data_IF_356265047668
#
_entry.id   IF_356265047668
#
_cell.length_a   1.000
_cell.length_b   1.000
_cell.length_c   1.000
_cell.angle_alpha   90.00
_cell.angle_beta   90.00
_cell.angle_gamma   90.00
#
_symmetry.space_group_name_H-M   'P 1'
#
loop_
_entity.id
_entity.type
_entity.pdbx_description
1 polymer ?
#
# COMPACT_ATOMS: atom_id res chain seq x y z
N UNK A 1 -22.55 7.87 -55.55
CA UNK A 1 -21.81 8.84 -55.23
C UNK A 1 -22.69 10.09 -55.18
N UNK A 2 -22.94 10.40 -53.75
CA UNK A 2 -23.91 11.79 -53.57
C UNK A 2 -25.19 11.89 -54.02
N UNK A 3 -25.91 12.56 -52.84
CA UNK A 3 -26.38 13.28 -51.89
C UNK A 3 -28.02 13.32 -51.25
N UNK A 4 -28.47 13.40 -50.44
CA UNK A 4 -29.62 13.92 -49.77
C UNK A 4 -29.29 14.43 -48.60
N UNK A 5 -29.94 15.64 -48.34
CA UNK A 5 -29.67 16.33 -47.31
C UNK A 5 -31.31 16.44 -46.63
N UNK A 6 -31.74 16.48 -45.22
CA UNK A 6 -32.12 17.09 -44.58
C UNK A 6 -32.10 17.26 -43.24
N UNK A 7 -31.47 17.16 -42.42
CA UNK A 7 -32.18 18.19 -41.13
C UNK A 7 -32.61 17.79 -39.87
N UNK A 8 -32.00 17.52 -38.85
CA UNK A 8 -32.63 17.92 -37.31
C UNK A 8 -31.77 18.62 -36.22
N UNK A 9 -32.73 19.66 -36.25
CA UNK A 9 -32.18 20.76 -35.15
C UNK A 9 -32.40 20.16 -33.53
N UNK A 10 -31.63 20.38 -32.94
CA UNK A 10 -31.62 20.72 -31.55
C UNK A 10 -30.06 21.38 -30.71
N UNK A 11 -30.33 23.03 -30.92
CA UNK A 11 -29.31 23.63 -29.76
C UNK A 11 -30.50 23.92 -27.75
N UNK A 12 -29.94 23.68 -27.30
CA UNK A 12 -29.23 24.91 -26.52
C UNK A 12 -28.03 24.58 -25.30
N UNK A 13 -28.17 25.75 -25.05
CA UNK A 13 -27.21 25.46 -23.49
C UNK A 13 -25.57 25.63 -23.16
N UNK A 14 -24.99 25.79 -24.42
CA UNK A 14 -23.59 26.38 -23.75
C UNK A 14 -23.91 27.35 -23.06
N UNK A 15 -24.21 27.21 -22.24
CA UNK A 15 -23.97 28.34 -20.61
C UNK A 15 -22.96 28.20 -19.64
N UNK A 16 -22.09 28.40 -19.21
CA UNK A 16 -21.55 28.19 -17.72
C UNK A 16 -20.72 27.30 -17.69
N UNK A 17 -19.67 27.05 -17.76
CA UNK A 17 -18.48 26.98 -17.54
C UNK A 17 -17.03 27.95 -17.35
N UNK A 18 -17.17 29.32 -16.48
CA UNK A 18 -15.98 29.94 -16.00
C UNK A 18 -16.27 30.99 -15.20
N UNK A 19 -16.93 30.09 -14.22
CA UNK A 19 -17.38 30.86 -13.02
C UNK A 19 -15.88 30.85 -12.18
N UNK A 20 -15.19 32.06 -12.09
CA UNK A 20 -14.30 32.24 -10.91
C UNK A 20 -13.65 31.54 -9.51
N UNK A 21 -12.53 30.64 -10.11
CA UNK A 21 -12.26 29.96 -8.65
C UNK A 21 -11.01 30.61 -8.45
N UNK A 22 -10.98 31.23 -8.24
CA UNK A 22 -9.79 32.41 -7.08
C UNK A 22 -9.78 31.32 -6.32
N UNK A 23 -9.20 30.10 -6.38
CA UNK A 23 -9.19 29.68 -4.96
C UNK A 23 -7.72 29.35 -4.61
N UNK A 24 -7.02 30.55 -4.18
CA UNK A 24 -5.68 30.04 -3.73
C UNK A 24 -6.05 29.27 -2.53
N UNK A 25 -5.11 28.39 -3.16
CA UNK A 25 -4.34 26.77 -2.39
C UNK A 25 -3.89 27.10 -1.23
N UNK A 26 -4.17 26.54 -0.74
CA UNK A 26 -3.73 26.96 1.04
C UNK A 26 -2.80 26.37 1.09
N UNK A 27 -1.90 25.55 0.64
CA UNK A 27 -0.94 24.55 0.50
C UNK A 27 0.62 25.97 0.45
N UNK A 28 0.32 27.49 -0.15
CA UNK A 28 1.23 28.30 -0.84
C UNK A 28 1.36 29.15 0.66
N UNK A 29 0.54 29.45 1.41
CA UNK A 29 0.33 30.26 2.69
C UNK A 29 0.95 29.64 3.56
N UNK A 30 1.11 28.41 4.14
CA UNK A 30 1.73 27.47 4.73
C UNK A 30 3.36 27.84 4.44
N UNK A 31 4.06 28.10 3.46
CA UNK A 31 5.59 28.07 2.64
C UNK A 31 5.93 29.61 2.84
N UNK A 32 5.03 30.49 3.64
CA UNK A 32 5.20 31.86 3.66
C UNK A 32 6.04 32.05 5.40
N UNK A 33 4.91 31.46 6.15
CA UNK A 33 5.09 30.99 7.37
C UNK A 33 6.26 30.80 7.78
N UNK A 34 7.04 30.00 7.39
CA UNK A 34 8.27 29.01 7.16
C UNK A 34 9.38 30.07 7.31
N UNK A 35 8.93 31.70 7.30
CA UNK A 35 10.51 32.22 7.02
C UNK A 35 10.68 33.48 7.88
N UNK A 36 9.14 33.92 8.68
CA UNK A 36 9.60 35.32 9.63
C UNK A 36 9.97 34.46 11.54
N UNK A 37 9.58 33.43 11.52
CA UNK A 37 9.48 32.72 13.15
C UNK A 37 11.19 32.65 13.11
N UNK A 38 12.23 33.88 13.15
CA UNK A 38 13.60 33.08 14.10
C UNK A 38 13.65 33.80 15.38
N UNK A 39 12.63 33.95 16.59
CA UNK A 39 12.93 34.48 17.53
C UNK A 39 12.21 34.22 18.84
N UNK A 40 11.48 32.86 18.62
CA UNK A 40 10.72 32.44 20.08
C UNK A 40 10.87 31.23 19.49
N UNK A 41 11.64 30.36 21.22
CA UNK A 41 11.74 28.76 21.22
C UNK A 41 10.53 28.04 21.57
N UNK A 42 10.20 27.72 20.77
CA UNK A 42 8.97 26.95 20.73
C UNK A 42 10.00 25.14 20.69
N UNK A 43 8.84 24.27 21.28
CA UNK A 43 9.50 22.76 21.13
C UNK A 43 8.94 22.37 19.98
N UNK A 44 9.04 22.55 18.84
CA UNK A 44 8.19 21.59 18.14
C UNK A 44 8.93 20.47 17.37
N UNK A 45 9.90 20.08 18.21
CA UNK A 45 10.40 19.08 17.81
C UNK A 45 9.71 17.96 18.43
N UNK A 46 9.09 18.17 19.56
CA UNK A 46 8.07 17.38 20.45
C UNK A 46 6.62 16.99 19.69
N UNK A 47 6.13 17.66 19.43
CA UNK A 47 4.70 17.72 18.35
C UNK A 47 4.73 16.90 17.26
N UNK A 48 5.70 17.43 16.18
CA UNK A 48 6.27 16.71 15.19
C UNK A 48 6.95 15.17 14.83
N UNK A 49 7.46 14.99 16.10
CA UNK A 49 7.71 13.72 16.60
C UNK A 49 5.96 12.72 16.95
N UNK A 50 5.70 13.45 17.40
CA UNK A 50 4.15 12.53 17.85
C UNK A 50 3.13 12.84 16.78
N UNK A 51 3.25 13.50 16.24
CA UNK A 51 2.12 13.36 14.63
C UNK A 51 2.91 12.34 14.00
N UNK A 52 4.16 12.39 13.36
CA UNK A 52 4.52 11.64 12.62
C UNK A 52 4.71 9.61 13.21
N UNK A 53 4.76 9.88 13.92
CA UNK A 53 4.88 8.53 15.07
C UNK A 53 2.80 7.91 14.96
N UNK A 54 2.06 9.22 14.95
CA UNK A 54 0.49 8.53 15.27
C UNK A 54 0.18 8.25 13.34
N UNK A 55 1.36 9.62 12.49
CA UNK A 55 0.87 8.98 11.05
C UNK A 55 1.31 7.29 10.50
N UNK A 56 2.39 6.93 11.55
CA UNK A 56 3.37 5.78 11.23
C UNK A 56 2.01 4.66 12.11
N UNK A 57 1.33 4.99 12.95
CA UNK A 57 0.09 3.84 13.09
C UNK A 57 -0.86 3.64 12.19
N UNK A 58 -1.17 4.84 11.55
CA UNK A 58 -2.33 4.62 10.55
C UNK A 58 -1.69 3.88 9.66
N UNK A 59 -0.33 3.87 9.00
CA UNK A 59 0.57 3.66 7.54
C UNK A 59 1.06 2.64 7.71
N UNK A 60 0.03 1.43 7.54
CA UNK A 60 1.37 0.02 7.34
C UNK A 60 0.70 -0.84 6.51
N UNK A 61 1.78 -2.24 6.53
CA UNK A 61 1.25 -3.44 6.15
C UNK A 61 1.33 -4.26 7.21
N UNK A 62 0.26 -5.24 7.13
CA UNK A 62 -0.11 -5.88 8.22
C UNK A 62 0.07 -7.28 7.35
N UNK A 63 1.88 -8.60 7.92
CA UNK A 63 1.45 -9.61 7.39
C UNK A 63 0.84 -10.93 8.32
N UNK A 64 0.20 -11.74 8.38
CA UNK A 64 -0.07 -12.92 9.05
C UNK A 64 -0.13 -13.92 7.86
N UNK A 65 0.61 -14.83 8.58
CA UNK A 65 0.72 -16.42 8.14
C UNK A 65 -0.74 -17.04 9.43
N UNK A 66 -1.19 -18.37 8.82
CA UNK A 66 -2.26 -18.83 9.46
C UNK A 66 -2.13 -19.95 8.53
N UNK A 67 -2.57 -21.45 9.16
CA UNK A 67 -2.84 -23.09 9.24
C UNK A 67 -3.94 -22.96 9.30
N UNK A 68 -4.81 -23.00 7.81
CA UNK A 68 -6.27 -23.36 7.86
C UNK A 68 -6.70 -24.41 8.49
N UNK A 69 -7.81 -23.75 9.34
CA UNK A 69 -8.35 -24.80 10.19
C UNK A 69 -9.17 -25.84 9.84
N UNK A 70 -9.68 -25.95 8.30
CA UNK A 70 -10.59 -26.83 7.96
C UNK A 70 -10.05 -27.50 6.56
N UNK A 71 -9.16 -28.92 7.01
CA UNK A 71 -9.47 -30.05 5.62
C UNK A 71 -8.39 -29.48 4.63
N UNK A 72 -8.72 -28.96 4.03
CA UNK A 72 -8.12 -28.16 2.64
C UNK A 72 -6.74 -28.66 2.39
N UNK A 73 -6.29 -29.26 1.29
CA UNK A 73 -4.66 -29.54 0.81
C UNK A 73 -4.21 -28.35 0.68
N UNK A 74 -4.17 -26.95 1.63
CA UNK A 74 -3.51 -25.72 1.74
C UNK A 74 -2.83 -25.94 3.02
N UNK A 75 -1.36 -26.02 3.24
CA UNK A 75 -0.80 -25.53 4.64
C UNK A 75 -0.72 -24.29 4.98
N UNK A 76 -0.50 -23.62 4.50
CA UNK A 76 0.14 -22.51 4.94
C UNK A 76 -0.84 -21.30 3.78
N UNK A 77 -1.48 -20.30 4.66
CA UNK A 77 -2.05 -18.84 4.26
C UNK A 77 -1.53 -17.95 4.64
N UNK A 78 -0.71 -16.77 3.69
CA UNK A 78 -0.10 -15.70 4.57
C UNK A 78 -0.94 -14.87 3.35
N UNK A 79 -1.54 -14.01 4.13
CA UNK A 79 -2.34 -13.02 4.49
C UNK A 79 -1.69 -11.37 4.55
N UNK A 80 -1.61 -10.76 3.50
CA UNK A 80 -0.87 -9.23 3.63
C UNK A 80 -2.23 -8.64 3.49
N UNK A 81 -2.84 -7.49 4.28
CA UNK A 81 -3.32 -6.42 4.36
C UNK A 81 -2.34 -4.68 4.12
N UNK A 82 -3.25 -4.61 3.50
CA UNK A 82 -2.31 -3.05 2.94
C UNK A 82 -3.28 -1.99 3.77
N UNK A 83 -2.52 -1.28 4.42
CA UNK A 83 -3.31 0.01 4.77
C UNK A 83 -2.40 1.26 4.29
N UNK A 84 -1.48 1.02 3.69
CA UNK A 84 0.13 1.70 3.14
C UNK A 84 -0.90 2.75 2.24
N UNK A 85 -0.25 3.67 2.06
CA UNK A 85 -0.96 4.49 1.31
C UNK A 85 -0.12 4.44 -0.48
N UNK A 86 0.00 3.07 -0.72
CA UNK A 86 1.30 3.40 -2.21
C UNK A 86 0.48 1.70 -2.30
N UNK A 87 0.66 1.06 -3.85
CA UNK A 87 0.42 -0.29 -4.00
C UNK A 87 1.38 -0.71 -3.66
N UNK A 88 1.05 -2.35 -2.76
CA UNK A 88 1.90 -3.33 -2.50
C UNK A 88 1.89 -4.71 -2.99
N UNK A 89 2.54 -5.33 -2.92
CA UNK A 89 2.48 -6.97 -3.30
C UNK A 89 3.29 -7.81 -2.49
N UNK A 90 2.24 -9.33 -2.08
CA UNK A 90 3.47 -10.38 -1.31
C UNK A 90 3.93 -11.21 -2.38
N UNK A 91 5.00 -11.64 -2.26
CA UNK A 91 5.44 -12.91 -3.08
C UNK A 91 6.31 -13.70 -1.79
N UNK A 92 6.11 -15.33 -2.01
CA UNK A 92 6.46 -16.00 -1.18
C UNK A 92 7.16 -17.03 -1.96
N UNK A 93 8.06 -17.79 -1.74
CA UNK A 93 9.22 -18.36 -2.14
C UNK A 93 9.24 -19.67 -1.52
N UNK A 94 8.92 -21.04 -2.24
CA UNK A 94 9.40 -22.13 -1.24
C UNK A 94 9.25 -23.09 -1.88
N UNK A 95 9.82 -24.17 -1.38
CA UNK A 95 10.25 -25.16 -1.86
C UNK A 95 8.69 -26.48 -1.93
N UNK A 96 8.56 -27.05 -2.94
CA UNK A 96 7.52 -28.14 -2.35
C UNK A 96 7.60 -29.39 -2.47
N UNK A 97 6.76 -30.42 -2.27
CA UNK A 97 6.81 -31.98 -1.98
C UNK A 97 8.00 -32.42 -3.01
N UNK A 98 8.31 -32.29 -4.44
CA UNK A 98 9.51 -32.47 -4.74
C UNK A 98 10.82 -31.78 -4.74
N UNK A 99 11.21 -31.06 -3.92
CA UNK A 99 11.96 -30.04 -3.29
C UNK A 99 12.26 -29.27 -4.75
N UNK A 100 11.63 -29.27 -5.68
CA UNK A 100 11.32 -27.69 -6.93
C UNK A 100 11.03 -25.97 -6.03
N UNK A 101 11.71 -25.04 -6.16
CA UNK A 101 11.43 -23.78 -5.94
C UNK A 101 10.29 -23.39 -6.70
N UNK A 102 9.16 -22.96 -5.97
CA UNK A 102 7.85 -21.90 -6.21
C UNK A 102 7.49 -20.98 -5.37
N UNK A 103 6.57 -20.39 -6.30
CA UNK A 103 6.32 -19.13 -6.13
C UNK A 103 5.04 -19.02 -6.01
N UNK A 104 4.75 -18.61 -4.79
CA UNK A 104 3.02 -17.93 -4.59
C UNK A 104 2.88 -16.54 -4.51
N UNK A 105 2.28 -15.69 -4.93
CA UNK A 105 1.93 -14.37 -4.89
C UNK A 105 0.53 -13.77 -5.11
N UNK A 106 0.39 -12.18 -4.82
CA UNK A 106 -1.02 -11.54 -4.23
C UNK A 106 -1.30 -10.61 -5.75
N UNK A 107 -0.57 -10.41 -6.36
CA UNK A 107 -0.39 -9.71 -7.56
C UNK A 107 -0.57 -8.20 -6.40
N UNK A 108 -0.84 -7.07 -7.33
CA UNK A 108 -0.60 -6.13 -6.99
C UNK A 108 -2.22 -5.95 -6.10
N UNK A 109 -1.98 -5.07 -4.65
CA UNK A 109 -2.64 -4.66 -3.66
C UNK A 109 -2.61 -3.05 -3.59
N UNK A 110 -3.94 -3.05 -3.58
CA UNK A 110 -4.02 -0.97 -3.72
C UNK A 110 -4.51 -1.08 -1.77
N UNK A 111 -4.51 0.49 -1.77
CA UNK A 111 -4.84 0.75 -0.66
C UNK A 111 -5.87 -0.06 0.18
N UNK A 112 -5.62 -0.84 1.47
CA UNK A 112 -7.21 -1.01 1.73
C UNK A 112 -7.52 -2.27 1.39
N UNK A 113 -6.76 -2.97 1.00
CA UNK A 113 -6.91 -4.13 0.19
C UNK A 113 -6.37 -5.27 0.99
N UNK A 114 -6.97 -6.97 0.92
CA UNK A 114 -6.66 -7.50 1.47
C UNK A 114 -6.15 -8.76 1.02
N UNK A 115 -5.20 -9.94 0.82
CA UNK A 115 -5.13 -10.81 -0.07
C UNK A 115 -4.30 -11.79 0.50
N UNK A 116 -4.28 -12.68 -0.06
CA UNK A 116 -3.27 -13.88 0.61
C UNK A 116 -2.63 -14.92 -0.50
N UNK A 117 -1.52 -15.36 0.05
CA UNK A 117 -0.85 -16.18 -1.13
C UNK A 117 -1.58 -17.91 -0.24
N UNK A 118 -1.77 -18.27 -0.99
CA UNK A 118 -2.01 -20.18 -0.66
C UNK A 118 -0.88 -21.13 -0.54
N UNK A 119 0.14 -21.73 -0.09
CA UNK A 119 0.78 -22.87 0.22
C UNK A 119 0.26 -24.41 0.42
N UNK A 120 0.79 -25.10 -0.94
CA UNK A 120 0.32 -26.51 -0.39
C UNK A 120 1.13 -26.94 1.04
N UNK A 121 0.67 -28.03 1.51
CA UNK A 121 0.63 -28.49 2.79
C UNK A 121 2.29 -29.23 3.36
N UNK A 122 2.71 -29.49 1.80
CA UNK A 122 4.08 -29.69 1.96
C UNK A 122 5.16 -28.88 1.35
N UNK A 123 4.60 -27.61 1.49
CA UNK A 123 5.70 -26.58 1.39
C UNK A 123 6.89 -25.93 2.65
N UNK A 124 7.72 -26.15 1.82
CA UNK A 124 8.74 -26.18 3.01
C UNK A 124 9.80 -25.09 2.39
N UNK A 125 11.09 -24.14 3.43
CA UNK A 125 11.73 -23.66 3.29
C UNK A 125 11.06 -22.07 2.64
N UNK A 126 10.15 -21.96 3.60
CA UNK A 126 9.06 -20.61 3.13
C UNK A 126 9.97 -18.98 3.71
N UNK A 127 10.32 -18.10 2.16
CA UNK A 127 10.72 -16.96 2.38
C UNK A 127 9.69 -16.12 1.88
N UNK A 128 9.60 -15.02 2.65
CA UNK A 128 8.53 -13.73 2.43
C UNK A 128 9.06 -12.71 1.89
N UNK A 129 8.81 -12.26 0.75
CA UNK A 129 9.32 -10.63 0.48
C UNK A 129 7.91 -10.14 0.35
N UNK A 130 7.79 -8.87 1.07
CA UNK A 130 6.74 -7.76 0.62
C UNK A 130 7.43 -6.72 0.05
N UNK A 131 6.54 -6.31 -0.89
CA UNK A 131 7.66 -4.99 -1.91
C UNK A 131 5.83 -4.02 -1.92
N UNK A 132 6.74 -2.24 -2.27
CA UNK A 132 5.87 -1.72 -2.10
C UNK A 132 6.20 -0.72 -3.77
N UNK A 133 5.24 -0.63 -4.40
CA UNK A 133 5.38 0.78 -5.45
C UNK A 133 5.49 2.22 -5.20
N UNK A 134 7.01 2.59 -5.26
CA UNK A 134 7.76 3.76 -5.04
C UNK A 134 7.03 4.52 -6.21
N UNK A 135 7.31 4.22 -7.75
CA UNK A 135 6.52 5.09 -8.64
C UNK A 135 6.53 3.95 -9.52
N UNK A 136 4.99 4.47 -9.81
CA UNK A 136 4.43 3.55 -11.23
C UNK A 136 5.48 2.12 -11.79
N UNK A 137 5.57 1.27 -11.12
CA UNK A 137 6.11 0.28 -11.26
C UNK A 137 7.64 -0.29 -10.62
N UNK A 138 8.23 0.91 -10.04
CA UNK A 138 9.70 0.70 -9.73
C UNK A 138 8.86 -0.04 -7.98
N UNK A 139 9.10 -1.50 -8.14
CA UNK A 139 8.71 -1.90 -7.08
C UNK A 139 10.34 -2.28 -6.09
N UNK A 140 9.93 -1.99 -4.71
CA UNK A 140 10.91 -2.10 -3.64
C UNK A 140 10.88 -3.15 -2.55
N UNK A 141 11.81 -3.72 -1.98
CA UNK A 141 11.62 -4.87 -1.01
C UNK A 141 11.50 -3.88 -0.18
N UNK A 142 10.16 -3.98 1.03
CA UNK A 142 9.52 -3.72 1.91
C UNK A 142 9.89 -4.10 3.08
N UNK A 143 9.92 -5.57 2.77
CA UNK A 143 10.21 -7.21 4.04
C UNK A 143 11.03 -8.36 3.40
N UNK A 144 11.65 -8.66 3.90
CA UNK A 144 11.95 -10.17 3.61
C UNK A 144 12.41 -10.79 4.59
N UNK A 145 11.83 -12.17 4.62
CA UNK A 145 12.28 -12.86 6.31
C UNK A 145 11.84 -14.37 5.84
N UNK A 146 12.14 -15.22 6.29
CA UNK A 146 11.81 -16.73 6.55
C UNK A 146 10.40 -16.70 7.59
N UNK A 147 9.28 -17.40 7.45
CA UNK A 147 8.27 -18.21 8.52
C UNK A 147 8.99 -18.73 9.45
N UNK A 148 9.22 -18.67 10.60
CA UNK A 148 9.92 -19.51 11.76
C UNK A 148 8.12 -19.91 12.41
N UNK A 149 7.16 -19.53 12.44
CA UNK A 149 6.26 -19.66 12.85
C UNK A 149 4.87 -19.81 12.37
N UNK A 150 4.26 -20.56 12.67
CA UNK A 150 2.60 -20.75 11.60
C UNK A 150 1.88 -19.58 12.28
N UNK A 151 1.70 -18.99 13.26
CA UNK A 151 0.38 -18.23 13.81
C UNK A 151 1.46 -16.48 13.62
N UNK A 152 2.53 -16.53 12.87
CA UNK A 152 3.40 -15.33 12.85
C UNK A 152 2.93 -14.21 12.50
N UNK A 153 2.69 -13.22 13.02
CA UNK A 153 2.45 -11.85 12.52
C UNK A 153 3.54 -10.63 12.64
N UNK A 154 3.39 -9.85 11.43
CA UNK A 154 4.01 -8.72 11.23
C UNK A 154 3.54 -7.80 10.84
N UNK A 155 3.47 -6.32 11.18
CA UNK A 155 3.32 -4.98 10.95
C UNK A 155 4.44 -4.60 10.04
N UNK A 156 4.37 -4.01 9.40
CA UNK A 156 5.34 -3.02 8.67
C UNK A 156 5.34 -1.37 8.47
N UNK A 157 5.88 -0.83 9.18
CA UNK A 157 5.39 0.50 9.51
C UNK A 157 6.13 1.68 8.61
N UNK A 158 6.13 2.52 8.02
CA UNK A 158 6.99 3.60 7.85
C UNK A 158 7.50 3.26 6.22
N UNK A 159 6.05 3.57 5.58
CA UNK A 159 6.24 2.19 4.21
C UNK A 159 6.58 3.31 3.02
N UNK A 160 6.67 4.65 3.22
CA UNK A 160 7.10 5.73 2.45
C UNK A 160 8.80 4.84 1.81
N UNK A 161 9.84 5.93 2.63
CA UNK A 161 11.15 5.62 2.27
C UNK A 161 11.73 4.83 3.22
N UNK A 162 11.50 4.80 5.05
CA UNK A 162 11.83 4.00 5.50
C UNK A 162 11.08 2.63 6.75
N UNK A 163 11.29 1.47 6.19
CA UNK A 163 10.04 0.75 6.92
C UNK A 163 10.73 0.31 8.14
N UNK A 164 10.17 0.33 9.52
CA UNK A 164 10.32 -0.64 10.61
C UNK A 164 9.29 -2.07 10.92
N UNK A 165 9.64 -2.98 11.32
CA UNK A 165 9.08 -3.99 11.21
C UNK A 165 9.01 -4.26 13.02
N UNK A 166 7.32 -4.72 13.39
CA UNK A 166 6.91 -5.06 14.36
C UNK A 166 6.55 -6.52 14.67
N UNK A 167 6.06 -6.86 15.71
CA UNK A 167 5.50 -8.00 15.84
C UNK A 167 3.77 -7.47 15.76
N UNK A 168 2.87 -8.29 15.27
CA UNK A 168 1.20 -8.04 15.75
C UNK A 168 1.12 -7.44 17.30
N UNK A 169 0.50 -6.43 17.86
CA UNK A 169 0.07 -6.43 18.93
C UNK A 169 -1.23 -7.33 18.91
#
# INVERSE_FOLDING_TARGET
MNSCFILVLLVPLATSFHRKFKQRSPIFSQLQDLLDDDDQGFDLTSRNNRRALANDEEHYMELRATTPSNGTNTGFEITLQNRAIMNTRLRVLYTDAQGTPAIAETGRLWVGQTKSAKLPVDAKNINIIVEKDLFFENWHVAYKGTLTNENECIRIVGVTLFSKIHPCK
#
